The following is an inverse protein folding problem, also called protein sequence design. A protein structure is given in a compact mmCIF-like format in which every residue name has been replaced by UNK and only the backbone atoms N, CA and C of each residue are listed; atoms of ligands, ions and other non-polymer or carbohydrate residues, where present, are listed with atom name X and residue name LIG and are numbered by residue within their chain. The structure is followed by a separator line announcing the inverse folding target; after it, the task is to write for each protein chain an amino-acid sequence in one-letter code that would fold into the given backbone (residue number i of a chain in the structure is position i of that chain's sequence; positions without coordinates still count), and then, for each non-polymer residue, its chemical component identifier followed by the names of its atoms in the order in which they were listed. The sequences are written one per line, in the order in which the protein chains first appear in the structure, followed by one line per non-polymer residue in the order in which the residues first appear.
data_IF_769162560391
#
_entry.id   IF_769162560391
#
_cell.length_a   1.000
_cell.length_b   1.000
_cell.length_c   1.000
_cell.angle_alpha   90.00
_cell.angle_beta   90.00
_cell.angle_gamma   90.00
#
_symmetry.space_group_name_H-M   'P 1'
#
loop_
_entity.id
_entity.type
_entity.pdbx_description
1 polymer ?
#
# COMPACT_ATOMS: atom_id res chain seq x y z
N UNK A 1 -20.98 30.20 -25.66
CA UNK A 1 -21.04 29.92 -26.70
C UNK A 1 -21.22 28.43 -27.08
N UNK A 2 -21.01 28.56 -28.67
CA UNK A 2 -21.63 27.64 -29.44
C UNK A 2 -20.76 26.68 -29.28
N UNK A 3 -21.26 24.94 -29.04
CA UNK A 3 -19.91 24.07 -28.81
C UNK A 3 -20.22 23.58 -30.85
N UNK A 4 -18.81 23.57 -30.92
CA UNK A 4 -18.35 23.00 -32.19
C UNK A 4 -18.48 22.01 -32.70
N UNK A 5 -18.79 21.04 -31.70
CA UNK A 5 -19.02 19.51 -32.52
C UNK A 5 -21.00 19.68 -32.68
N UNK A 6 -21.14 19.88 -32.04
CA UNK A 6 -23.08 19.81 -31.79
C UNK A 6 -23.85 20.83 -32.39
N UNK A 7 -23.37 21.85 -32.70
CA UNK A 7 -23.53 23.49 -32.72
C UNK A 7 -24.86 24.19 -31.70
N UNK A 8 -24.76 23.69 -30.57
CA UNK A 8 -25.80 23.89 -29.73
C UNK A 8 -24.96 25.22 -29.06
N UNK A 9 -25.80 26.17 -28.39
CA UNK A 9 -25.56 27.44 -27.59
C UNK A 9 -24.97 26.59 -25.71
N UNK A 10 -24.45 26.06 -25.86
CA UNK A 10 -24.33 25.26 -24.74
C UNK A 10 -22.67 24.53 -24.53
N UNK A 11 -21.40 25.17 -25.32
CA UNK A 11 -20.17 25.28 -24.82
C UNK A 11 -19.94 25.79 -23.67
N UNK A 12 -19.30 24.78 -22.62
CA UNK A 12 -18.81 25.09 -21.45
C UNK A 12 -17.34 24.41 -21.18
N UNK A 13 -16.85 23.87 -22.42
CA UNK A 13 -15.72 23.30 -22.10
C UNK A 13 -15.00 23.10 -23.32
N UNK A 14 -13.28 23.46 -23.13
CA UNK A 14 -12.59 23.58 -24.09
C UNK A 14 -11.80 21.82 -24.12
N UNK A 15 -11.61 21.60 -25.38
CA UNK A 15 -11.02 20.66 -25.92
C UNK A 15 -9.88 20.96 -26.62
N UNK A 16 -8.31 20.71 -26.14
CA UNK A 16 -7.72 21.10 -26.97
C UNK A 16 -6.90 19.67 -28.35
N UNK A 17 -6.95 19.74 -28.85
CA UNK A 17 -6.86 18.15 -30.00
C UNK A 17 -5.43 19.28 -31.05
N UNK A 18 -3.99 18.30 -30.82
CA UNK A 18 -3.57 18.23 -31.78
C UNK A 18 -3.74 18.24 -33.29
N UNK A 19 -3.11 19.32 -34.12
CA UNK A 19 -3.66 19.01 -35.98
C UNK A 19 -2.63 19.78 -36.39
N UNK A 20 -1.81 18.84 -36.98
CA UNK A 20 -0.75 18.86 -38.01
C UNK A 20 0.13 19.60 -37.07
N UNK A 21 0.69 19.18 -35.95
CA UNK A 21 1.62 19.65 -34.53
C UNK A 21 1.04 21.07 -34.08
N UNK A 22 -0.11 21.61 -34.65
CA UNK A 22 -0.53 22.82 -33.68
C UNK A 22 -1.42 22.50 -32.75
N UNK A 23 -1.87 23.12 -31.63
CA UNK A 23 -2.89 22.75 -30.64
C UNK A 23 -3.84 23.51 -31.12
N UNK A 24 -4.79 23.07 -31.14
CA UNK A 24 -6.34 23.89 -31.57
C UNK A 24 -7.57 23.55 -30.43
N UNK A 25 -7.87 24.66 -29.96
CA UNK A 25 -8.70 24.50 -28.77
C UNK A 25 -10.09 24.75 -29.57
N UNK A 26 -11.65 23.56 -29.23
CA UNK A 26 -12.46 23.10 -29.63
C UNK A 26 -13.13 23.53 -28.28
N UNK A 27 -14.12 24.88 -28.25
CA UNK A 27 -14.94 24.76 -27.52
C UNK A 27 -16.50 23.86 -27.52
N UNK A 28 -16.66 23.07 -26.87
CA UNK A 28 -17.81 21.81 -26.22
C UNK A 28 -18.40 21.92 -25.46
N UNK A 29 -19.63 21.19 -26.19
CA UNK A 29 -20.65 20.87 -24.84
C UNK A 29 -20.09 19.91 -23.63
N UNK A 30 -20.62 19.56 -22.56
CA UNK A 30 -20.53 18.40 -21.94
C UNK A 30 -20.65 17.27 -22.02
N UNK A 31 -21.41 17.11 -22.90
CA UNK A 31 -21.83 15.90 -23.11
C UNK A 31 -21.20 15.12 -24.51
N UNK A 32 -20.80 16.45 -25.53
CA UNK A 32 -20.11 15.65 -26.47
C UNK A 32 -18.63 16.14 -25.79
N UNK A 33 -18.00 16.52 -25.50
CA UNK A 33 -16.80 16.10 -24.40
C UNK A 33 -16.45 14.24 -23.73
N UNK A 34 -17.74 14.01 -22.78
CA UNK A 34 -18.09 12.85 -22.29
C UNK A 34 -17.82 11.57 -23.56
N UNK A 35 -18.39 12.04 -24.82
CA UNK A 35 -18.41 10.92 -26.03
C UNK A 35 -16.74 10.96 -26.31
N UNK A 36 -16.31 12.00 -26.59
CA UNK A 36 -14.65 12.02 -27.27
C UNK A 36 -14.23 11.17 -25.97
N UNK A 37 -13.99 11.58 -25.02
CA UNK A 37 -13.72 10.54 -24.08
C UNK A 37 -13.46 9.40 -23.67
N UNK A 38 -14.96 9.03 -24.08
CA UNK A 38 -15.15 7.64 -23.95
C UNK A 38 -15.06 7.05 -25.34
N UNK A 39 -15.20 7.51 -26.72
CA UNK A 39 -14.21 7.07 -27.89
C UNK A 39 -12.83 6.86 -27.79
N UNK A 40 -12.12 7.90 -27.33
CA UNK A 40 -10.94 7.46 -27.11
C UNK A 40 -10.09 6.73 -25.86
N UNK A 41 -10.90 5.89 -24.90
CA UNK A 41 -10.60 5.19 -24.17
C UNK A 41 -11.16 2.89 -24.67
N UNK A 42 -11.96 3.63 -25.68
CA UNK A 42 -12.18 2.62 -26.59
C UNK A 42 -11.65 1.68 -27.33
N UNK A 43 -10.70 3.20 -27.95
CA UNK A 43 -9.10 2.54 -28.64
C UNK A 43 -8.05 2.01 -27.95
N UNK A 44 -8.00 2.89 -26.94
CA UNK A 44 -6.80 2.09 -25.76
C UNK A 44 -7.13 0.74 -25.64
N UNK A 45 -8.20 -0.07 -25.61
CA UNK A 45 -8.70 -1.21 -24.47
C UNK A 45 -8.57 -2.22 -25.64
N UNK A 46 -8.29 -2.09 -27.20
CA UNK A 46 -8.56 -2.98 -28.12
C UNK A 46 -7.30 -2.92 -29.11
N UNK A 47 -6.18 -3.40 -29.03
CA UNK A 47 -5.65 -3.77 -30.24
C UNK A 47 -4.28 -4.48 -30.38
N UNK A 48 -4.45 -5.83 -30.60
CA UNK A 48 -4.18 -7.17 -31.50
C UNK A 48 -4.92 -7.16 -32.63
N UNK A 49 -4.16 -7.31 -33.82
CA UNK A 49 -4.96 -7.42 -35.08
C UNK A 49 -4.90 -6.03 -36.03
N UNK A 50 -3.57 -5.62 -37.00
CA UNK A 50 -4.32 -4.71 -38.19
C UNK A 50 -4.44 -3.51 -38.06
N UNK A 51 -3.19 -2.90 -38.01
CA UNK A 51 -2.99 -0.99 -38.47
C UNK A 51 -3.93 -0.29 -39.11
N UNK A 52 -4.90 0.29 -38.63
CA UNK A 52 -4.81 1.82 -39.50
C UNK A 52 -4.04 2.78 -38.36
N UNK A 53 -3.20 3.95 -39.06
CA UNK A 53 -2.59 4.55 -38.59
C UNK A 53 -2.67 5.73 -37.71
N UNK A 54 -2.79 6.26 -36.35
CA UNK A 54 -3.02 7.38 -35.74
C UNK A 54 -1.97 7.51 -34.73
N UNK A 55 -1.45 8.89 -34.32
CA UNK A 55 0.12 8.64 -34.34
C UNK A 55 0.36 8.64 -32.32
N UNK A 56 1.44 8.43 -32.38
CA UNK A 56 2.16 8.50 -30.95
C UNK A 56 2.25 9.76 -30.14
N UNK A 57 1.78 9.79 -29.04
CA UNK A 57 2.23 10.89 -28.15
C UNK A 57 0.60 11.64 -27.51
N UNK A 58 -0.01 10.84 -26.97
CA UNK A 58 -1.36 11.17 -25.55
C UNK A 58 -0.97 11.21 -24.79
N UNK A 59 -0.22 12.51 -24.14
CA UNK A 59 0.24 12.84 -22.61
C UNK A 59 -1.43 13.56 -22.38
N UNK A 60 -2.18 13.19 -21.05
CA UNK A 60 -3.24 13.78 -20.29
C UNK A 60 -1.99 14.39 -19.53
N UNK A 61 -2.46 15.85 -19.48
CA UNK A 61 -2.44 16.96 -18.49
C UNK A 61 -3.34 17.56 -17.84
N UNK A 62 -3.65 17.96 -16.72
CA UNK A 62 -4.33 18.00 -16.05
C UNK A 62 -4.29 19.86 -15.88
N UNK A 63 -4.91 20.47 -16.32
CA UNK A 63 -4.54 21.84 -15.65
C UNK A 63 -5.13 22.35 -14.69
N UNK A 64 -4.45 23.07 -13.96
CA UNK A 64 -4.79 23.10 -12.70
C UNK A 64 -3.88 23.70 -11.66
N UNK A 65 -2.76 25.07 -12.54
CA UNK A 65 -2.10 25.59 -11.63
C UNK A 65 -1.53 27.13 -12.42
N UNK A 66 -2.01 28.60 -12.07
CA UNK A 66 -1.12 29.37 -12.63
C UNK A 66 0.52 29.07 -12.42
N UNK A 67 1.18 29.64 -13.72
CA UNK A 67 2.46 29.64 -13.82
C UNK A 67 3.87 30.84 -12.65
N UNK A 68 2.78 30.43 -11.49
CA UNK A 68 3.95 31.22 -10.46
C UNK A 68 3.55 30.98 -8.96
N UNK A 69 4.29 29.87 -8.63
CA UNK A 69 4.31 28.96 -7.23
C UNK A 69 5.22 28.24 -6.88
N UNK A 70 6.24 28.65 -6.30
CA UNK A 70 7.20 27.88 -5.62
C UNK A 70 6.49 27.35 -4.30
N UNK A 71 6.16 26.45 -4.73
CA UNK A 71 5.07 25.20 -3.46
C UNK A 71 6.23 25.14 -2.55
N UNK A 72 6.04 25.62 -0.89
CA UNK A 72 7.04 24.93 -0.01
C UNK A 72 7.52 23.67 0.02
N UNK A 73 8.68 23.05 0.16
CA UNK A 73 8.78 21.66 0.21
C UNK A 73 8.74 20.83 1.23
N UNK A 74 7.72 21.23 1.99
CA UNK A 74 6.70 20.99 2.83
C UNK A 74 5.48 20.39 2.45
N UNK A 75 4.85 21.36 1.67
CA UNK A 75 3.64 21.42 0.71
C UNK A 75 3.75 19.90 -0.33
N UNK A 76 5.29 20.16 -0.67
CA UNK A 76 5.36 19.42 -2.12
C UNK A 76 5.64 17.74 -1.32
N UNK A 77 5.98 17.65 -0.40
CA UNK A 77 6.19 16.41 0.49
C UNK A 77 5.04 15.96 1.21
N UNK A 78 3.79 16.66 1.31
CA UNK A 78 2.86 16.55 1.24
C UNK A 78 1.78 15.92 0.43
N UNK A 79 1.89 16.62 -0.52
CA UNK A 79 1.55 16.13 -1.72
C UNK A 79 1.86 14.60 -2.38
N UNK A 80 3.23 14.59 -2.85
CA UNK A 80 3.55 13.25 -2.90
C UNK A 80 3.41 12.31 -2.03
N UNK A 81 3.20 12.57 -0.83
CA UNK A 81 2.75 11.42 -0.11
C UNK A 81 1.64 11.30 -0.05
N UNK A 82 0.30 12.20 -0.09
CA UNK A 82 -0.46 11.84 -0.40
C UNK A 82 -1.07 11.10 -1.96
N UNK A 83 0.01 11.35 -3.14
CA UNK A 83 0.09 10.16 -4.23
C UNK A 83 0.56 8.68 -3.91
N UNK A 84 1.54 8.86 -2.77
CA UNK A 84 1.83 7.48 -2.91
C UNK A 84 1.03 6.56 -1.99
N UNK A 85 0.43 7.31 -1.19
CA UNK A 85 -0.68 6.63 -0.20
C UNK A 85 -1.94 6.57 -1.53
N UNK A 86 -2.43 7.15 -2.38
CA UNK A 86 -3.28 6.65 -3.67
C UNK A 86 -3.12 5.79 -4.20
N UNK A 87 -1.51 5.88 -4.63
CA UNK A 87 -0.92 4.62 -5.97
C UNK A 87 -0.92 3.25 -5.38
N UNK A 88 -0.78 3.11 -4.14
CA UNK A 88 -0.46 2.33 -2.66
C UNK A 88 -1.96 1.59 -2.84
N UNK A 89 -3.00 2.26 -2.48
CA UNK A 89 -4.44 2.14 -2.46
C UNK A 89 -5.36 1.52 -3.81
N UNK A 90 -4.46 2.19 -4.92
CA UNK A 90 -5.01 1.53 -6.02
C UNK A 90 -4.57 0.45 -6.53
N UNK A 91 -3.17 -0.17 -6.18
CA UNK A 91 -2.19 -1.28 -6.42
C UNK A 91 -3.24 -2.42 -5.66
N UNK A 92 -3.38 -1.89 -4.11
CA UNK A 92 -4.21 -2.99 -3.30
C UNK A 92 -5.12 -3.31 -3.77
N UNK A 93 -6.15 -2.48 -4.07
CA UNK A 93 -7.47 -2.45 -5.04
C UNK A 93 -7.37 -3.50 -5.93
N UNK A 94 -6.40 -3.26 -7.01
CA UNK A 94 -6.14 -4.14 -8.46
C UNK A 94 -6.18 -5.15 -7.87
N UNK A 95 -4.86 -5.47 -7.20
CA UNK A 95 -4.47 -6.82 -6.52
C UNK A 95 -6.15 -7.53 -5.86
N UNK A 96 -6.71 -6.71 -5.11
CA UNK A 96 -8.18 -7.53 -4.40
C UNK A 96 -9.36 -7.55 -5.70
N UNK A 97 -9.15 -7.51 -6.41
CA UNK A 97 -10.41 -7.35 -7.83
C UNK A 97 -11.06 -6.44 -7.41
N UNK A 98 -10.82 -4.64 -6.84
CA UNK A 98 -12.08 -3.62 -6.61
C UNK A 98 -11.53 -3.01 -7.57
N UNK A 99 -12.91 -2.92 -8.41
CA UNK A 99 -13.02 -1.45 -9.31
C UNK A 99 -12.45 -0.82 -9.84
N UNK A 100 -11.59 0.05 -10.41
CA UNK A 100 -10.89 1.54 -10.37
C UNK A 100 -11.48 2.44 -9.70
N UNK A 101 -12.95 2.17 -10.17
CA UNK A 101 -13.81 3.59 -9.95
C UNK A 101 -14.04 3.72 -8.73
N UNK A 102 -14.30 2.32 -7.89
CA UNK A 102 -14.50 2.14 -6.44
C UNK A 102 -12.92 2.60 -5.89
N UNK A 103 -11.95 2.14 -6.10
CA UNK A 103 -10.70 2.56 -5.27
C UNK A 103 -10.58 4.18 -5.46
N UNK A 104 -10.78 4.80 -6.77
CA UNK A 104 -10.71 6.03 -6.62
C UNK A 104 -11.44 6.84 -5.77
N UNK A 105 -12.70 6.18 -5.29
CA UNK A 105 -13.90 6.98 -4.68
C UNK A 105 -13.42 6.75 -3.42
N UNK A 106 -12.72 5.68 -2.99
CA UNK A 106 -12.68 4.99 -1.44
C UNK A 106 -11.21 5.84 -1.08
N UNK A 107 -10.04 6.25 -1.94
CA UNK A 107 -8.47 6.37 -1.26
C UNK A 107 -8.80 7.91 -0.64
N UNK A 108 -9.71 8.63 -1.33
CA UNK A 108 -9.30 10.14 0.08
C UNK A 108 -10.49 10.05 1.40
N UNK A 109 -11.49 9.06 1.28
CA UNK A 109 -11.69 8.73 2.30
C UNK A 109 -11.02 7.79 3.61
N UNK A 110 -10.41 6.82 3.16
CA UNK A 110 -9.18 6.54 3.87
C UNK A 110 -8.35 7.28 4.40
N UNK A 111 -7.61 7.51 3.58
CA UNK A 111 -6.51 9.18 3.79
C UNK A 111 -7.25 9.90 4.99
N UNK A 112 -8.77 10.88 4.91
CA UNK A 112 -9.28 11.38 5.70
C UNK A 112 -9.34 10.65 7.49
N UNK A 113 -9.56 10.00 7.18
CA UNK A 113 -9.98 9.02 8.21
C UNK A 113 -9.15 8.26 9.75
N UNK A 114 -7.90 8.03 8.39
CA UNK A 114 -6.89 7.36 8.82
C UNK A 114 -6.50 9.38 9.84
N UNK A 115 -5.93 10.50 9.15
CA UNK A 115 -5.73 11.41 10.01
C UNK A 115 -6.20 12.10 10.87
N UNK A 116 -8.06 11.56 10.75
CA UNK A 116 -8.79 12.13 12.01
C UNK A 116 -8.82 10.98 13.17
N UNK A 117 -8.76 10.03 12.82
CA UNK A 117 -8.26 8.84 13.84
C UNK A 117 -6.78 9.47 14.32
N UNK A 118 -5.89 9.81 13.84
CA UNK A 118 -4.78 10.56 14.38
C UNK A 118 -4.51 11.85 14.97
N UNK A 119 -5.23 12.17 14.29
CA UNK A 119 -5.70 13.84 15.19
C UNK A 119 -6.73 13.74 16.36
N UNK A 120 -7.62 12.75 16.49
CA UNK A 120 -8.99 12.52 17.39
C UNK A 120 -8.41 11.51 18.34
N UNK A 121 -7.89 10.46 18.08
CA UNK A 121 -7.70 9.17 18.60
C UNK A 121 -6.38 9.24 19.70
N UNK A 122 -6.39 8.57 20.81
CA UNK A 122 -5.96 8.07 21.89
C UNK A 122 -5.13 6.76 21.35
N UNK A 123 -3.73 6.80 21.79
CA UNK A 123 -2.74 5.40 21.27
C UNK A 123 -3.19 4.82 22.28
N UNK A 124 -3.20 3.43 22.13
CA UNK A 124 -3.73 2.22 23.06
C UNK A 124 -2.61 1.63 23.40
N UNK A 125 -1.80 1.70 24.31
CA UNK A 125 -0.10 1.36 24.65
C UNK A 125 -0.69 -0.56 24.56
N UNK A 126 0.29 -1.26 23.98
CA UNK A 126 -0.30 -2.83 23.94
C UNK A 126 0.67 -3.88 24.57
N UNK A 127 1.56 -3.26 25.58
CA UNK A 127 2.61 -3.62 26.00
C UNK A 127 2.04 -5.11 26.79
N UNK A 128 1.01 -5.04 27.26
CA UNK A 128 -0.05 -6.26 28.22
C UNK A 128 -0.72 -7.32 26.84
N UNK A 129 0.02 -7.00 26.12
CA UNK A 129 -1.35 -8.02 25.29
C UNK A 129 -0.34 -8.99 24.22
N UNK A 130 -0.40 -9.90 23.41
CA UNK A 130 0.58 -11.39 23.45
C UNK A 130 1.69 -10.88 22.43
N UNK A 131 2.52 -11.00 22.97
CA UNK A 131 4.06 -10.68 22.15
C UNK A 131 4.23 -11.30 20.67
N UNK A 132 3.52 -12.43 20.11
CA UNK A 132 3.25 -13.02 19.48
C UNK A 132 2.62 -12.30 17.81
N UNK A 133 1.75 -11.13 18.80
CA UNK A 133 0.48 -10.05 17.86
C UNK A 133 0.81 -9.15 17.77
N UNK A 134 2.09 -8.67 18.66
CA UNK A 134 2.55 -7.36 19.16
C UNK A 134 4.18 -7.09 18.68
N UNK A 135 4.13 -5.85 17.58
CA UNK A 135 5.70 -5.32 17.67
C UNK A 135 5.50 -3.88 17.64
N UNK A 136 6.46 -3.23 18.39
CA UNK A 136 7.00 -1.74 19.16
C UNK A 136 5.86 -1.10 19.64
N UNK A 137 4.85 -1.74 19.94
CA UNK A 137 3.29 -0.97 20.55
C UNK A 137 2.55 -1.64 19.71
N UNK A 138 2.45 -2.05 18.14
CA UNK A 138 1.84 -2.08 17.13
C UNK A 138 0.98 -3.48 16.86
N UNK A 139 0.12 -3.98 16.37
CA UNK A 139 -0.46 -5.29 15.91
C UNK A 139 0.18 -5.36 15.07
N UNK A 140 0.17 -6.52 14.86
CA UNK A 140 0.65 -7.74 13.62
C UNK A 140 0.10 -8.45 12.96
N UNK A 141 -0.64 -7.62 11.89
CA UNK A 141 -1.82 -8.49 11.39
C UNK A 141 -1.96 -9.15 10.18
N UNK A 142 -0.45 -10.47 10.25
CA UNK A 142 -0.41 -10.67 8.51
C UNK A 142 -0.88 -12.13 8.51
N UNK A 143 -2.16 -12.31 9.32
CA UNK A 143 -2.70 -13.44 9.19
C UNK A 143 -3.81 -12.98 8.59
N UNK A 144 -4.63 -12.10 9.01
CA UNK A 144 -5.38 -10.87 8.70
C UNK A 144 -5.69 -10.79 7.35
N UNK A 145 -4.16 -10.21 6.74
CA UNK A 145 -3.77 -9.88 5.16
C UNK A 145 -3.81 -10.81 4.52
N UNK A 146 -3.23 -11.63 4.80
CA UNK A 146 -3.04 -13.31 3.90
C UNK A 146 -4.80 -13.66 3.65
N UNK A 147 -5.84 -13.44 4.67
CA UNK A 147 -7.04 -14.35 4.57
C UNK A 147 -7.96 -13.15 4.10
N UNK A 148 -7.37 -11.93 3.76
CA UNK A 148 -7.92 -10.85 2.97
C UNK A 148 -9.14 -10.19 4.09
N UNK A 149 -9.49 -10.64 5.07
CA UNK A 149 -10.52 -9.88 5.93
C UNK A 149 -10.09 -8.80 6.69
N UNK A 150 -9.10 -8.23 6.53
CA UNK A 150 -8.56 -6.47 7.08
C UNK A 150 -9.31 -5.68 6.76
N UNK A 151 -10.03 -5.07 5.77
CA UNK A 151 -11.24 -4.65 5.50
C UNK A 151 -12.77 -4.66 6.17
N UNK A 152 -12.58 -5.54 6.95
CA UNK A 152 -13.62 -6.24 7.72
C UNK A 152 -12.95 -5.92 8.99
N UNK A 153 -11.89 -6.61 9.31
CA UNK A 153 -11.98 -6.27 10.79
C UNK A 153 -11.79 -4.61 11.26
N UNK A 154 -11.18 -3.48 10.34
CA UNK A 154 -11.35 -2.08 10.30
C UNK A 154 -12.37 -1.45 10.03
N UNK A 155 -13.56 -2.17 9.12
CA UNK A 155 -14.75 -1.69 9.57
C UNK A 155 -15.59 -2.00 10.73
N UNK A 156 -15.10 -3.05 11.50
CA UNK A 156 -15.67 -3.87 12.48
C UNK A 156 -14.94 -2.78 13.68
N UNK A 157 -13.78 -2.43 13.88
CA UNK A 157 -12.95 -1.72 14.82
C UNK A 157 -13.77 -0.46 14.50
N UNK A 158 -13.79 0.18 13.62
CA UNK A 158 -14.58 1.64 13.33
C UNK A 158 -15.87 1.62 13.92
N UNK A 159 -16.80 1.06 14.26
CA UNK A 159 -18.50 0.82 14.42
C UNK A 159 -17.70 0.87 16.24
N UNK A 160 -16.83 0.51 16.89
CA UNK A 160 -16.46 0.16 17.69
C UNK A 160 -15.71 1.88 18.24
N UNK A 161 -15.38 2.69 18.02
CA UNK A 161 -14.32 3.84 17.82
C UNK A 161 -12.78 3.36 18.39
N UNK A 162 -12.46 2.12 17.68
CA UNK A 162 -11.64 1.69 17.62
C UNK A 162 -10.77 2.03 16.08
N UNK A 163 -9.67 2.58 15.97
CA UNK A 163 -8.98 2.70 14.47
C UNK A 163 -7.62 1.82 14.61
N UNK A 164 -7.29 1.18 13.30
CA UNK A 164 -6.41 0.59 12.94
C UNK A 164 -5.74 1.27 11.88
N UNK A 165 -4.57 1.85 12.33
CA UNK A 165 -3.86 3.32 11.66
C UNK A 165 -2.60 2.22 11.01
N UNK A 166 -2.43 1.99 9.80
CA UNK A 166 -1.28 1.44 9.03
C UNK A 166 -0.84 2.00 9.47
N UNK A 167 0.69 1.35 9.60
CA UNK A 167 2.27 1.78 9.52
C UNK A 167 2.69 2.08 8.20
N UNK A 168 3.18 3.17 7.72
CA UNK A 168 3.67 4.03 6.65
C UNK A 168 4.89 3.84 6.64
N UNK A 169 5.66 3.69 5.52
CA UNK A 169 7.30 3.81 5.73
C UNK A 169 7.44 3.45 3.75
N UNK A 170 8.32 4.62 3.29
CA UNK A 170 8.88 4.59 2.02
C UNK A 170 7.54 4.26 1.15
N UNK A 171 6.67 5.14 1.17
CA UNK A 171 5.48 5.16 0.29
C UNK A 171 4.47 3.80 0.32
N UNK A 172 4.99 2.74 1.43
CA UNK A 172 4.33 1.35 1.48
C UNK A 172 3.22 1.68 1.95
N UNK A 173 2.09 1.25 2.37
CA UNK A 173 1.05 1.81 3.28
C UNK A 173 0.67 0.52 3.74
N UNK A 174 0.64 0.35 5.17
CA UNK A 174 0.53 -1.05 6.18
C UNK A 174 2.09 -1.73 6.22
N UNK A 175 3.00 -1.39 6.13
CA UNK A 175 3.80 -1.67 5.82
C UNK A 175 4.35 -3.03 6.91
N UNK A 176 4.61 -4.10 7.13
CA UNK A 176 4.54 -5.69 7.91
C UNK A 176 3.21 -5.79 7.87
N UNK A 177 2.57 -5.45 7.65
CA UNK A 177 1.07 -5.68 7.84
C UNK A 177 0.98 -5.17 9.55
N UNK A 178 1.87 -4.10 10.07
CA UNK A 178 1.39 -3.59 11.20
C UNK A 178 0.49 -2.28 11.47
N UNK A 179 -0.22 -2.22 12.60
CA UNK A 179 -0.94 -1.37 12.92
C UNK A 179 -0.91 -0.71 14.06
N UNK A 180 -1.12 0.38 13.77
CA UNK A 180 -0.97 1.33 15.50
C UNK A 180 -2.46 1.30 15.91
N UNK A 181 -2.83 1.34 16.78
CA UNK A 181 -4.32 1.22 17.93
C UNK A 181 -4.80 2.53 18.27
N UNK A 182 -5.23 3.27 17.62
CA UNK A 182 -5.94 4.64 18.61
C UNK A 182 -7.33 3.99 18.63
N UNK A 183 -8.22 5.34 19.65
CA UNK A 183 -9.43 4.94 20.11
C UNK A 183 -9.83 6.79 20.86
N UNK A 184 -11.17 6.39 20.02
CA UNK A 184 -11.65 7.64 21.03
C UNK A 184 -12.83 7.60 22.39
N UNK A 185 -13.01 6.28 22.50
CA UNK A 185 -13.94 5.78 23.30
C UNK A 185 -13.34 5.34 24.85
N UNK A 186 -13.50 4.60 25.77
CA UNK A 186 -13.07 4.08 27.08
C UNK A 186 -12.05 2.81 26.18
N UNK A 187 -10.93 2.77 27.34
CA UNK A 187 -9.41 2.01 27.19
C UNK A 187 -9.95 0.73 27.18
N UNK A 188 -10.99 0.60 28.18
CA UNK A 188 -11.13 -0.95 28.41
C UNK A 188 -12.01 -1.60 27.25
N UNK A 189 -13.50 -0.54 27.09
CA UNK A 189 -13.88 -1.52 25.41
C UNK A 189 -12.52 -1.53 24.45
N UNK A 190 -11.81 -0.22 24.36
CA UNK A 190 -10.85 -0.35 23.38
C UNK A 190 -9.80 -1.73 23.36
N UNK A 191 -9.51 -1.98 24.52
CA UNK A 191 -9.11 -3.18 25.15
C UNK A 191 -9.62 -4.49 24.49
N UNK A 192 -11.26 -4.24 24.87
CA UNK A 192 -11.88 -5.73 24.46
C UNK A 192 -12.18 -6.06 22.95
N UNK A 193 -12.20 -5.07 21.92
CA UNK A 193 -12.06 -5.09 20.83
C UNK A 193 -10.81 -5.31 19.89
N UNK A 194 -9.43 -5.19 20.83
CA UNK A 194 -8.39 -5.85 20.69
C UNK A 194 -7.98 -7.57 20.91
N UNK A 195 -8.51 -7.44 21.78
CA UNK A 195 -8.42 -9.14 22.15
C UNK A 195 -9.59 -9.77 21.11
N UNK A 196 -10.51 -8.77 20.64
CA UNK A 196 -11.44 -9.87 19.43
C UNK A 196 -10.62 -9.68 18.08
N UNK A 197 -9.81 -8.61 17.66
CA UNK A 197 -9.44 -8.49 16.42
C UNK A 197 -8.22 -9.71 16.71
N UNK A 198 -7.38 -9.35 18.06
CA UNK A 198 -6.64 -11.08 18.38
C UNK A 198 -6.20 -12.10 17.83
N UNK A 199 -7.85 -12.56 18.41
CA UNK A 199 -8.80 -14.00 18.56
C UNK A 199 -8.84 -14.56 16.84
N UNK A 200 -9.51 -13.02 15.78
CA UNK A 200 -9.75 -13.16 14.49
C UNK A 200 -7.41 -13.40 14.11
N UNK A 201 -7.09 -12.84 14.29
CA UNK A 201 -5.54 -12.85 13.79
C UNK A 201 -5.37 -14.42 14.02
N UNK A 202 -5.59 -14.91 15.18
CA UNK A 202 -4.54 -16.22 15.65
C UNK A 202 -5.71 -17.37 14.92
N UNK A 203 -6.95 -16.98 14.69
CA UNK A 203 -7.48 -17.87 13.76
C UNK A 203 -7.10 -17.90 12.35
N UNK A 204 -7.32 -16.74 12.03
CA UNK A 204 -6.34 -16.60 10.23
C UNK A 204 -5.04 -17.04 10.04
N UNK A 205 -3.85 -16.85 11.23
CA UNK A 205 -2.47 -17.66 10.87
C UNK A 205 -3.00 -18.96 11.31
N UNK A 206 -3.76 -19.86 12.00
CA UNK A 206 -4.25 -21.11 11.83
C UNK A 206 -4.80 -21.85 10.44
N UNK A 207 -5.12 -20.74 9.89
CA UNK A 207 -5.51 -20.95 8.42
C UNK A 207 -4.50 -20.91 7.43
N UNK A 208 -3.12 -20.35 7.42
CA UNK A 208 -2.18 -20.11 6.92
C UNK A 208 -1.34 -21.71 7.00
N UNK A 209 -1.53 -22.16 8.24
CA UNK A 209 -0.64 -23.45 7.72
C UNK A 209 -1.23 -24.41 7.65
N UNK A 210 -2.70 -24.15 7.08
CA UNK A 210 -3.76 -25.69 7.40
C UNK A 210 -4.36 -25.30 5.17
N UNK A 211 -5.21 -24.81 5.28
CA UNK A 211 -6.34 -24.45 3.99
C UNK A 211 -5.65 -23.90 3.27
N UNK A 212 -4.67 -22.52 3.82
CA UNK A 212 -3.90 -21.92 2.70
C UNK A 212 -2.32 -22.05 2.64
N UNK A 213 -2.23 -23.11 3.36
CA UNK A 213 -0.49 -23.47 3.38
C UNK A 213 0.35 -23.34 2.35
N UNK A 214 -0.38 -23.53 0.53
CA UNK A 214 0.70 -23.64 -0.48
C UNK A 214 0.78 -21.78 -0.19
N UNK A 215 -0.40 -21.40 -0.76
CA UNK A 215 -0.18 -19.54 -0.86
C UNK A 215 0.48 -19.16 -0.25
N UNK A 216 0.72 -19.19 1.24
CA UNK A 216 1.27 -18.78 2.26
C UNK A 216 2.83 -19.08 2.28
N UNK A 217 3.32 -20.72 1.87
CA UNK A 217 4.26 -21.16 1.88
C UNK A 217 4.67 -20.44 0.42
N UNK A 218 4.21 -20.46 -0.91
CA UNK A 218 4.70 -19.25 -1.98
C UNK A 218 5.57 -18.37 -1.60
N UNK A 219 3.92 -16.92 -0.74
CA UNK A 219 4.83 -15.94 -0.38
C UNK A 219 5.79 -15.82 0.35
N UNK A 220 5.96 -17.10 1.41
CA UNK A 220 7.18 -16.88 2.16
C UNK A 220 8.29 -17.25 1.49
N UNK A 221 8.46 -18.28 0.88
CA UNK A 221 9.42 -18.51 0.36
C UNK A 221 9.94 -17.79 -0.98
N UNK A 222 9.12 -17.36 -1.48
CA UNK A 222 9.38 -15.72 -2.33
C UNK A 222 10.31 -14.75 -1.39
N UNK A 223 9.53 -14.18 -0.16
CA UNK A 223 10.04 -13.20 1.06
C UNK A 223 11.49 -13.34 0.72
N UNK A 224 11.62 -14.89 1.91
CA UNK A 224 13.34 -15.53 1.63
C UNK A 224 14.31 -15.12 0.64
N UNK A 225 13.61 -15.63 -0.61
CA UNK A 225 14.91 -16.27 -1.54
C UNK A 225 15.04 -14.48 -2.11
N UNK A 226 14.45 -13.10 -1.95
CA UNK A 226 14.56 -12.12 -2.23
C UNK A 226 15.34 -11.40 -1.19
N UNK A 227 15.32 -12.28 0.25
CA UNK A 227 16.05 -11.48 1.74
C UNK A 227 17.95 -12.13 1.42
N UNK A 228 17.50 -12.97 0.41
CA UNK A 228 18.86 -14.11 0.21
C UNK A 228 19.77 -13.27 -1.28
N UNK A 229 18.88 -12.74 -1.89
CA UNK A 229 19.42 -12.57 -3.23
C UNK A 229 19.64 -10.88 -3.71
N UNK A 230 18.25 -9.86 -3.32
CA UNK A 230 18.30 -8.85 -3.68
C UNK A 230 19.65 -7.94 -3.48
N UNK A 231 19.46 -7.00 -4.87
CA UNK A 231 20.85 -6.01 -4.98
C UNK A 231 20.36 -4.43 -4.20
N UNK A 232 19.52 -3.91 -4.27
CA UNK A 232 18.24 -2.73 -3.14
C UNK A 232 17.48 -3.67 -2.59
N UNK A 233 17.34 -2.85 -1.65
CA UNK A 233 15.85 -3.09 -0.93
C UNK A 233 15.96 -2.02 0.11
N UNK A 234 14.59 -1.29 -0.32
CA UNK A 234 14.17 -0.92 0.47
C UNK A 234 13.84 -0.46 1.69
N UNK A 235 13.38 0.14 2.83
CA UNK A 235 13.26 -0.20 4.35
C UNK A 235 11.70 -0.74 4.54
N UNK A 236 10.57 0.54 3.80
CA UNK A 236 9.68 -0.50 4.00
C UNK A 236 9.14 -2.29 3.08
N UNK A 237 10.20 -2.38 2.14
CA UNK A 237 10.16 -3.59 1.28
C UNK A 237 10.76 -4.77 2.31
N UNK A 238 11.87 -3.96 3.00
CA UNK A 238 12.41 -5.13 3.93
C UNK A 238 11.71 -5.32 5.32
N UNK A 239 10.58 -4.65 5.75
CA UNK A 239 9.95 -4.54 7.17
C UNK A 239 8.69 -5.82 6.16
N UNK A 240 7.63 -5.44 5.28
CA UNK A 240 6.90 -6.23 4.40
C UNK A 240 7.65 -7.80 4.26
N UNK A 241 8.40 -7.95 3.67
CA UNK A 241 9.41 -9.79 3.43
C UNK A 241 9.69 -10.00 4.98
N UNK A 242 10.32 -9.15 6.02
CA UNK A 242 9.89 -9.50 7.44
C UNK A 242 8.70 -10.48 7.96
N UNK A 243 7.67 -9.86 7.47
CA UNK A 243 6.35 -10.23 8.26
C UNK A 243 6.08 -11.41 8.24
N UNK A 244 5.85 -12.28 6.80
CA UNK A 244 5.79 -13.59 6.86
C UNK A 244 6.86 -14.51 7.01
N UNK A 245 8.07 -14.39 7.26
CA UNK A 245 9.05 -14.66 8.22
C UNK A 245 9.10 -14.59 9.84
N UNK A 246 8.58 -13.95 10.33
CA UNK A 246 8.03 -13.60 11.48
C UNK A 246 6.90 -14.75 11.94
N UNK A 247 5.87 -15.01 11.27
CA UNK A 247 4.83 -15.76 11.48
C UNK A 247 5.29 -16.85 11.11
N UNK A 248 6.49 -17.53 10.21
CA UNK A 248 6.87 -19.11 10.27
C UNK A 248 8.18 -19.14 11.48
N UNK A 249 8.92 -17.65 11.87
CA UNK A 249 9.54 -17.68 13.25
C UNK A 249 8.68 -18.62 14.41
N UNK A 250 7.56 -17.49 14.32
CA UNK A 250 7.18 -17.80 15.73
C UNK A 250 6.34 -19.39 15.91
N UNK A 251 6.10 -20.01 14.76
CA UNK A 251 5.65 -21.14 14.62
C UNK A 251 7.12 -22.28 14.32
N UNK A 252 7.95 -22.20 14.44
CA UNK A 252 9.58 -22.39 14.52
C UNK A 252 9.70 -23.50 13.71
N UNK A 253 9.34 -22.72 12.45
CA UNK A 253 9.38 -23.45 11.26
C UNK A 253 11.11 -23.17 10.25
N UNK A 254 11.41 -22.07 11.01
CA UNK A 254 12.87 -21.84 10.54
C UNK A 254 14.39 -22.85 11.18
N UNK A 255 14.94 -22.66 10.58
CA UNK A 255 16.66 -23.01 11.23
C UNK A 255 17.57 -21.79 10.98
N UNK A 256 17.82 -21.49 11.99
CA UNK A 256 19.29 -20.09 12.13
C UNK A 256 18.40 -18.97 11.92
N UNK A 257 17.38 -19.17 12.33
CA UNK A 257 16.39 -17.70 12.91
C UNK A 257 15.80 -17.74 14.07
N UNK A 258 15.25 -17.12 14.68
CA UNK A 258 14.23 -16.89 15.86
C UNK A 258 13.56 -15.85 15.77
N UNK A 259 12.32 -16.08 16.44
CA UNK A 259 11.25 -14.80 16.37
C UNK A 259 11.32 -13.70 17.26
N UNK A 260 12.48 -13.90 18.19
CA UNK A 260 13.52 -12.92 18.82
C UNK A 260 14.26 -12.09 17.69
N UNK A 261 14.88 -12.96 16.85
CA UNK A 261 16.15 -11.97 16.08
C UNK A 261 15.14 -11.60 14.68
N UNK A 262 13.86 -11.96 14.49
CA UNK A 262 12.98 -10.82 13.02
C UNK A 262 12.03 -9.81 14.33
N UNK A 263 12.17 -9.58 15.33
CA UNK A 263 11.54 -8.80 16.03
C UNK A 263 12.69 -7.76 16.19
N UNK A 264 14.42 -8.47 16.18
CA UNK A 264 14.94 -7.28 16.46
C UNK A 264 15.53 -6.79 15.07
N UNK A 265 15.29 -7.33 13.96
CA UNK A 265 15.37 -6.57 12.84
C UNK A 265 14.68 -6.13 12.48
N UNK A 266 13.57 -6.16 12.52
CA UNK A 266 12.04 -5.08 12.12
C UNK A 266 12.36 -3.96 13.30
N UNK A 267 12.71 -4.16 14.51
CA UNK A 267 13.30 -3.33 15.52
C UNK A 267 14.41 -2.17 15.12
N UNK A 268 15.14 -2.98 14.10
CA UNK A 268 16.51 -2.23 14.32
C UNK A 268 16.22 -1.01 12.81
N UNK A 269 15.31 -0.88 12.15
CA UNK A 269 14.86 0.06 11.30
C UNK A 269 14.40 1.47 11.79
N UNK A 270 15.38 2.65 11.12
CA UNK A 270 14.60 3.79 11.25
C UNK A 270 13.39 4.54 10.91
N UNK A 271 12.51 3.69 11.69
CA UNK A 271 10.76 4.28 11.16
C UNK A 271 10.50 5.39 10.98
N UNK A 272 10.94 6.37 11.29
CA UNK A 272 10.77 7.93 11.63
C UNK A 272 10.32 8.67 10.28
N UNK A 273 10.42 8.18 8.77
CA UNK A 273 10.77 9.20 7.92
C UNK A 273 11.11 10.42 7.09
N UNK A 274 12.66 10.16 8.12
CA UNK A 274 13.77 11.17 7.88
C UNK A 274 13.91 11.33 6.15
N UNK A 275 13.86 9.81 5.85
CA UNK A 275 14.10 10.05 4.31
C UNK A 275 13.68 11.07 3.46
N UNK A 276 12.81 11.73 3.77
CA UNK A 276 12.82 12.67 2.63
C UNK A 276 13.75 13.79 2.69
N UNK A 277 14.70 13.89 3.67
CA UNK A 277 16.30 14.65 3.62
C UNK A 277 17.05 13.55 3.09
N UNK A 278 17.60 12.68 2.37
CA UNK A 278 18.25 11.96 1.86
C UNK A 278 18.18 12.29 0.02
N UNK A 279 19.34 12.50 -0.04
CA UNK A 279 19.88 12.28 -1.48
C UNK A 279 19.02 11.27 -2.13
N UNK A 280 18.96 11.00 -3.31
CA UNK A 280 18.80 9.64 -4.45
C UNK A 280 19.98 8.67 -4.11
N UNK A 281 21.29 9.75 -4.39
CA UNK A 281 22.11 8.74 -4.07
C UNK A 281 22.77 8.13 -2.58
N UNK A 282 22.16 8.63 -1.57
CA UNK A 282 22.44 8.04 -0.14
C UNK A 282 21.70 7.49 0.55
N UNK A 283 19.90 7.42 -0.15
CA UNK A 283 18.99 6.60 -0.34
C UNK A 283 19.78 4.98 -1.23
N UNK A 284 20.13 5.13 -2.48
CA UNK A 284 20.33 4.41 -2.67
C UNK A 284 21.51 3.40 -2.45
N UNK A 285 22.90 4.07 -1.94
CA UNK A 285 23.44 3.85 -1.11
C UNK A 285 22.97 2.66 0.31
N UNK A 286 22.11 2.99 0.96
CA UNK A 286 21.53 2.78 2.29
C UNK A 286 20.74 1.37 1.82
N UNK A 287 19.84 1.05 0.76
CA UNK A 287 19.00 0.15 0.11
C UNK A 287 19.92 -0.94 -0.09
N UNK A 288 21.25 -0.66 -1.02
CA UNK A 288 22.50 -1.35 -1.19
C UNK A 288 23.02 -2.12 0.17
N UNK A 289 23.53 -1.38 0.91
CA UNK A 289 24.02 -1.64 2.12
C UNK A 289 22.56 -2.56 2.97
N UNK A 290 21.69 -2.22 3.03
CA UNK A 290 20.24 -2.81 3.43
C UNK A 290 20.08 -4.44 3.23
N UNK A 291 20.33 -3.98 1.35
CA UNK A 291 20.34 -5.64 0.69
C UNK A 291 21.22 -6.59 1.00
N UNK A 292 22.86 -6.16 1.20
CA UNK A 292 24.05 -6.68 1.52
C UNK A 292 23.97 -7.39 2.75
N UNK A 293 23.20 -6.04 4.27
CA UNK A 293 23.05 -7.08 5.25
C UNK A 293 22.09 -8.02 5.22
N UNK A 294 20.96 -8.23 4.41
CA UNK A 294 20.02 -8.40 4.72
C UNK A 294 20.32 -10.13 3.98
N UNK A 295 20.82 -10.12 2.61
CA UNK A 295 21.67 -11.55 2.26
C UNK A 295 22.72 -12.15 3.45
N UNK A 296 23.46 -11.24 3.88
CA UNK A 296 24.48 -12.44 4.98
C UNK A 296 23.50 -12.58 5.97
N UNK A 297 22.55 -12.23 6.50
CA UNK A 297 21.67 -12.55 7.68
C UNK A 297 21.32 -13.65 7.22
N UNK A 298 20.22 -13.82 6.03
CA UNK A 298 20.16 -14.67 5.58
C UNK A 298 19.96 -15.87 5.28
N UNK A 299 21.44 -15.62 4.69
CA UNK A 299 22.21 -17.07 3.91
C UNK A 299 22.28 -18.55 4.35
N UNK A 300 21.93 -18.44 5.54
CA UNK A 300 21.80 -19.55 6.26
C UNK A 300 20.68 -20.16 6.61
N UNK A 301 19.34 -19.44 6.18
CA UNK A 301 18.03 -19.38 6.65
C UNK A 301 17.67 -20.46 5.84
N UNK A 302 16.68 -20.89 6.20
CA UNK A 302 16.18 -22.19 5.66
C UNK A 302 14.98 -23.23 6.38
N UNK A 303 13.64 -23.11 5.58
CA UNK A 303 12.72 -24.34 6.55
C UNK A 303 13.60 -25.42 7.04
N UNK A 304 12.93 -25.59 8.02
CA UNK A 304 13.34 -27.06 9.10
C UNK A 304 12.19 -28.30 8.19
N UNK A 305 12.52 -29.22 8.47
CA UNK A 305 11.78 -30.67 8.17
C UNK A 305 10.22 -30.29 8.65
N UNK A 306 9.80 -29.20 9.33
CA UNK A 306 8.29 -29.12 9.80
C UNK A 306 7.66 -28.47 8.83
N UNK A 307 8.63 -27.28 8.53
CA UNK A 307 8.12 -26.58 7.25
C UNK A 307 8.45 -26.81 6.50
N UNK A 308 8.96 -27.95 5.83
CA UNK A 308 9.09 -28.36 4.78
C UNK A 308 7.65 -29.31 4.41
N UNK A 309 7.29 -29.87 5.45
CA UNK A 309 6.10 -30.63 5.17
C UNK A 309 4.98 -29.71 4.94
N UNK A 310 4.87 -28.59 5.60
CA UNK A 310 3.56 -28.08 5.59
C UNK A 310 3.57 -27.40 3.85
N UNK A 311 4.35 -26.68 3.35
CA UNK A 311 4.27 -25.89 2.28
C UNK A 311 5.00 -26.41 1.22
N UNK A 312 5.93 -27.77 1.37
CA UNK A 312 6.38 -28.59 0.15
C UNK A 312 6.15 -30.01 -0.03
#
# INVERSE_FOLDING_TARGET
MKCELCHKNTAETALVLMEDGREKELYVCRACAKAAQAEAARFADGATGKMRRLPNGVELTVSGASPDGNIPPEEMAKVVSAMDSLFSHLKNAAENGVPLNEALSTAPQMNAEVEDAKAKGRHLALKDFPSTCVIRDRLHLEGLFHTYEMSDVAKACRAQDVFLVPYNIDGFTAAGHVYEVRYTGSKAAAEDVVNLVLERELHARTMLFGEMARSFGDSFCRALAILKSCRMLSQGEYFDLLSPVRIAAIDRLLDGLTRKDVDMLMESLDLSGNDALLSNEEADKRDEALADAANECFRTVALNARGERIFL
#
